data_IF_327470506270
#
_entry.id   IF_327470506270
#
_cell.length_a   1.000
_cell.length_b   1.000
_cell.length_c   1.000
_cell.angle_alpha   90.00
_cell.angle_beta   90.00
_cell.angle_gamma   90.00
#
_symmetry.space_group_name_H-M   'P 1'
#
loop_
_entity.id
_entity.type
_entity.pdbx_description
1 polymer ?
#
# COMPACT_ATOMS: atom_id res chain seq x y z
N UNK A 1 1.07 -8.39 30.08
CA UNK A 1 -0.29 -8.03 29.92
C UNK A 1 -1.01 -9.81 30.33
N UNK A 2 -2.48 -9.62 30.93
CA UNK A 2 -3.18 -10.67 31.55
C UNK A 2 -3.25 -11.89 30.67
N UNK A 3 -3.17 -12.98 31.70
CA UNK A 3 -3.20 -14.57 31.09
C UNK A 3 -4.80 -14.91 30.51
N UNK A 4 -5.53 -14.03 30.63
CA UNK A 4 -6.89 -14.30 30.54
C UNK A 4 -8.08 -14.05 29.43
N UNK A 5 -8.70 -14.44 29.06
CA UNK A 5 -9.91 -14.67 28.12
C UNK A 5 -11.01 -13.70 28.21
N UNK A 6 -11.24 -13.21 27.25
CA UNK A 6 -12.56 -12.62 27.21
C UNK A 6 -14.18 -13.33 26.73
N UNK A 7 -15.13 -12.91 27.56
CA UNK A 7 -16.31 -13.89 26.66
C UNK A 7 -17.59 -12.87 26.84
N UNK A 8 -17.86 -12.92 25.60
CA UNK A 8 -19.15 -11.55 25.25
C UNK A 8 -20.20 -11.97 25.29
N UNK A 9 -21.14 -11.54 26.05
CA UNK A 9 -22.52 -11.61 26.32
C UNK A 9 -23.51 -10.54 25.18
N UNK A 10 -24.17 -10.85 24.94
CA UNK A 10 -24.61 -10.00 23.94
C UNK A 10 -26.28 -9.80 24.06
N UNK A 11 -26.87 -10.65 24.84
CA UNK A 11 -28.18 -10.82 25.53
C UNK A 11 -28.43 -11.11 26.91
N UNK A 12 -29.03 -11.06 27.90
CA UNK A 12 -29.06 -11.04 29.33
C UNK A 12 -29.72 -11.55 29.32
N UNK A 13 -30.23 -12.78 28.20
CA UNK A 13 -30.70 -14.25 28.71
C UNK A 13 -29.71 -15.56 28.62
N UNK A 14 -28.80 -15.12 27.98
CA UNK A 14 -27.56 -15.85 27.81
C UNK A 14 -26.59 -15.36 29.05
N UNK A 15 -26.57 -14.70 29.92
CA UNK A 15 -25.32 -14.88 31.00
C UNK A 15 -25.16 -15.81 31.72
N UNK A 16 -26.63 -16.25 31.98
CA UNK A 16 -25.75 -17.78 32.57
C UNK A 16 -25.34 -18.92 32.32
N UNK A 17 -25.74 -19.19 31.10
CA UNK A 17 -24.89 -20.01 29.92
C UNK A 17 -23.54 -19.74 29.84
N UNK A 18 -23.25 -18.26 29.60
CA UNK A 18 -22.15 -18.02 29.20
C UNK A 18 -21.09 -17.53 30.71
N UNK A 19 -21.09 -17.67 31.64
CA UNK A 19 -20.93 -17.40 32.90
C UNK A 19 -20.36 -18.95 33.67
N UNK A 20 -21.37 -19.55 33.30
CA UNK A 20 -21.01 -21.19 33.91
C UNK A 20 -19.99 -21.84 32.46
N UNK A 21 -19.64 -21.58 31.48
CA UNK A 21 -18.81 -22.10 30.20
C UNK A 21 -17.75 -21.29 30.91
N UNK A 22 -17.70 -20.28 31.24
CA UNK A 22 -16.79 -19.33 31.80
C UNK A 22 -16.14 -19.96 33.05
N UNK A 23 -16.48 -19.85 33.94
CA UNK A 23 -16.45 -20.83 35.69
C UNK A 23 -15.81 -22.51 35.35
N UNK A 24 -16.32 -22.91 34.73
CA UNK A 24 -16.25 -24.43 34.39
C UNK A 24 -14.63 -24.44 33.70
N UNK A 25 -14.30 -23.44 32.80
CA UNK A 25 -13.38 -22.91 31.67
C UNK A 25 -12.17 -22.56 32.94
N UNK A 26 -12.69 -21.79 33.95
CA UNK A 26 -11.65 -21.30 35.27
C UNK A 26 -11.17 -21.88 35.83
N UNK A 27 -11.38 -22.89 36.02
CA UNK A 27 -11.66 -24.04 37.31
C UNK A 27 -10.48 -24.99 37.08
N UNK A 28 -10.33 -24.96 35.49
CA UNK A 28 -9.55 -26.22 34.95
C UNK A 28 -8.38 -25.94 34.03
N UNK A 29 -7.31 -25.37 35.25
CA UNK A 29 -6.19 -24.88 34.25
C UNK A 29 -5.71 -26.14 34.46
N UNK A 30 -4.49 -26.31 32.82
CA UNK A 30 -3.89 -28.04 32.72
C UNK A 30 -2.65 -27.38 33.07
N UNK A 31 -1.78 -26.33 32.72
CA UNK A 31 -0.52 -26.07 32.57
C UNK A 31 -0.43 -24.08 33.22
N UNK A 32 0.10 -23.83 33.90
CA UNK A 32 0.47 -22.30 34.44
C UNK A 32 1.85 -21.85 33.94
N UNK A 33 2.25 -20.51 34.10
CA UNK A 33 3.44 -20.27 34.17
C UNK A 33 4.40 -20.40 32.91
N UNK A 34 3.45 -20.44 31.87
CA UNK A 34 3.90 -20.77 30.46
C UNK A 34 5.02 -20.31 30.18
N UNK A 35 5.99 -20.75 29.84
CA UNK A 35 7.94 -20.03 29.61
C UNK A 35 7.98 -21.08 27.99
N UNK A 36 8.15 -20.37 26.93
CA UNK A 36 8.79 -20.85 25.71
C UNK A 36 10.44 -20.56 25.39
N UNK A 37 11.41 -21.89 26.02
CA UNK A 37 12.73 -21.10 25.78
C UNK A 37 13.41 -21.98 23.80
N UNK A 38 13.89 -21.16 23.55
CA UNK A 38 14.38 -21.38 22.04
C UNK A 38 15.73 -21.16 21.63
N UNK A 39 16.53 -22.06 20.98
CA UNK A 39 17.97 -21.11 20.70
C UNK A 39 17.74 -20.29 19.69
N UNK A 40 18.37 -18.92 19.86
CA UNK A 40 18.83 -18.13 18.67
C UNK A 40 18.06 -17.15 19.00
N UNK A 41 17.36 -15.91 17.96
CA UNK A 41 16.89 -14.58 18.30
C UNK A 41 15.76 -15.03 17.30
N UNK A 42 14.64 -14.74 18.25
CA UNK A 42 13.21 -15.43 18.07
C UNK A 42 12.35 -14.73 18.06
N UNK A 43 11.35 -13.99 17.59
CA UNK A 43 10.05 -13.06 17.98
C UNK A 43 8.96 -13.68 18.41
N UNK A 44 8.57 -14.00 19.25
CA UNK A 44 7.58 -14.95 19.52
C UNK A 44 6.16 -13.88 20.44
N UNK A 45 5.22 -14.64 20.06
CA UNK A 45 3.69 -14.38 20.11
C UNK A 45 2.81 -15.37 20.65
N UNK A 46 1.56 -15.08 21.43
CA UNK A 46 1.59 -14.13 22.28
C UNK A 46 2.68 -13.80 23.45
N UNK A 47 3.26 -12.97 24.12
CA UNK A 47 3.98 -12.37 24.98
C UNK A 47 3.97 -11.20 25.90
N UNK A 48 3.76 -11.95 26.99
CA UNK A 48 3.52 -13.19 27.84
C UNK A 48 3.07 -14.22 27.35
N UNK A 49 3.18 -15.68 27.62
CA UNK A 49 2.30 -16.62 27.00
C UNK A 49 1.41 -16.94 27.95
N UNK A 50 -0.30 -17.20 27.69
CA UNK A 50 -1.15 -17.47 28.62
C UNK A 50 -1.37 -19.11 29.11
N UNK A 51 -1.70 -18.84 30.00
CA UNK A 51 -2.33 -20.60 30.81
C UNK A 51 -2.77 -21.42 29.90
N UNK A 52 -2.95 -22.39 30.00
CA UNK A 52 -3.19 -23.52 29.19
C UNK A 52 -4.27 -24.16 30.13
N UNK A 53 -5.97 -23.66 29.53
CA UNK A 53 -6.73 -24.17 29.88
C UNK A 53 -7.32 -25.47 29.00
N UNK A 54 -8.08 -26.03 30.00
CA UNK A 54 -8.94 -27.81 29.09
C UNK A 54 -10.05 -26.95 28.22
N UNK A 55 -9.93 -27.81 27.07
CA UNK A 55 -10.86 -27.61 26.03
C UNK A 55 -9.89 -26.24 25.23
N UNK A 56 -8.57 -25.35 25.54
CA UNK A 56 -8.56 -24.64 24.10
C UNK A 56 -7.04 -24.99 23.72
N UNK A 57 -6.14 -24.84 22.61
CA UNK A 57 -5.12 -24.83 21.70
C UNK A 57 -4.60 -23.67 22.67
N UNK A 58 -3.24 -23.92 22.85
CA UNK A 58 -2.07 -22.90 23.25
C UNK A 58 -1.55 -22.95 21.73
N UNK A 59 -2.11 -21.31 20.81
CA UNK A 59 -1.46 -21.32 19.65
C UNK A 59 -0.34 -20.08 20.09
N UNK A 60 0.98 -20.57 19.68
CA UNK A 60 2.52 -19.42 19.50
C UNK A 60 2.71 -19.27 18.06
N UNK A 61 3.09 -17.90 17.52
CA UNK A 61 3.58 -17.70 16.30
C UNK A 61 4.70 -17.33 16.39
N UNK A 62 5.67 -17.39 15.75
CA UNK A 62 7.05 -17.30 16.01
C UNK A 62 8.23 -16.92 14.62
N UNK A 63 8.62 -16.06 14.63
CA UNK A 63 9.66 -15.71 14.17
C UNK A 63 11.17 -15.28 14.01
N UNK A 64 11.65 -16.31 13.70
CA UNK A 64 13.15 -16.81 14.04
C UNK A 64 14.26 -15.72 12.79
N UNK A 65 15.55 -15.18 13.22
CA UNK A 65 16.07 -14.41 12.44
C UNK A 65 17.54 -15.84 12.70
N UNK A 66 17.91 -15.98 11.30
CA UNK A 66 19.05 -17.07 10.96
C UNK A 66 18.67 -18.59 11.00
N UNK A 67 19.38 -18.98 12.15
CA UNK A 67 19.22 -20.67 11.83
C UNK A 67 18.22 -21.01 12.76
N UNK A 68 17.27 -22.06 12.00
CA UNK A 68 16.48 -22.49 12.61
C UNK A 68 16.79 -23.63 13.61
N UNK A 69 16.05 -23.31 14.75
CA UNK A 69 16.19 -24.25 16.03
C UNK A 69 15.93 -25.71 15.93
N UNK A 70 16.74 -26.27 16.09
CA UNK A 70 16.29 -27.99 16.11
C UNK A 70 15.13 -28.63 17.20
N UNK A 71 15.19 -27.71 17.78
CA UNK A 71 14.10 -28.11 19.11
C UNK A 71 13.37 -26.74 20.11
N UNK A 72 12.24 -26.73 20.79
CA UNK A 72 11.62 -25.67 21.33
C UNK A 72 11.63 -26.50 22.65
N UNK A 73 11.65 -25.80 23.81
CA UNK A 73 11.50 -26.57 25.13
C UNK A 73 10.60 -25.11 25.96
N UNK A 74 9.07 -26.14 26.33
CA UNK A 74 8.32 -25.17 27.27
C UNK A 74 8.37 -26.08 28.32
N UNK A 75 8.22 -25.02 29.10
CA UNK A 75 8.32 -24.84 30.79
C UNK A 75 7.10 -24.70 31.03
N UNK A 76 7.05 -24.93 32.75
CA UNK A 76 5.73 -24.32 33.04
C UNK A 76 5.46 -25.56 34.74
N UNK A 77 4.04 -25.25 34.81
CA UNK A 77 3.82 -25.91 36.31
C UNK A 77 2.29 -26.25 35.66
N UNK A 78 2.43 -28.10 36.06
CA UNK A 78 0.84 -28.62 36.41
C UNK A 78 0.64 -28.46 37.89
N UNK A 79 -0.36 -28.84 38.51
CA UNK A 79 -0.87 -28.94 39.72
C UNK A 79 -0.12 -28.87 40.57
N UNK A 80 1.11 -30.06 40.43
CA UNK A 80 1.76 -30.80 41.45
C UNK A 80 3.49 -30.81 40.97
N UNK A 81 3.99 -30.23 40.21
CA UNK A 81 5.19 -30.01 40.20
C UNK A 81 5.88 -29.02 38.64
N UNK A 82 7.10 -28.57 38.42
CA UNK A 82 7.37 -28.17 37.44
C UNK A 82 6.87 -29.22 36.05
N UNK A 83 6.64 -28.56 35.05
CA UNK A 83 6.28 -29.44 33.58
C UNK A 83 7.17 -28.42 32.55
N UNK A 84 7.87 -30.00 31.91
CA UNK A 84 9.00 -29.33 30.90
C UNK A 84 8.70 -30.46 29.78
N UNK A 85 8.92 -30.25 28.36
CA UNK A 85 8.66 -30.95 27.30
C UNK A 85 9.15 -30.25 26.25
N UNK A 86 10.06 -31.44 25.49
CA UNK A 86 10.71 -30.51 24.25
C UNK A 86 10.27 -31.15 22.88
N UNK A 87 10.22 -30.00 22.38
CA UNK A 87 9.23 -30.23 21.26
C UNK A 87 10.58 -30.55 19.86
N UNK A 88 10.52 -31.06 19.30
CA UNK A 88 11.71 -31.19 18.23
C UNK A 88 10.78 -30.86 17.07
N UNK A 89 11.80 -29.96 16.49
CA UNK A 89 10.98 -28.85 14.99
C UNK A 89 11.87 -29.81 14.22
N UNK A 90 10.87 -30.06 12.91
CA UNK A 90 11.20 -30.73 11.88
C UNK A 90 10.39 -29.63 10.77
N UNK A 91 11.62 -28.98 10.04
CA UNK A 91 11.10 -27.98 9.29
C UNK A 91 11.06 -28.39 7.67
N UNK A 92 11.66 -29.83 6.93
CA UNK A 92 11.63 -30.03 6.56
C UNK A 92 10.63 -30.40 5.35
N UNK A 93 9.46 -31.28 6.29
CA UNK A 93 8.30 -31.93 5.81
C UNK A 93 7.22 -30.35 6.01
N UNK A 94 7.46 -29.64 6.40
CA UNK A 94 6.95 -28.42 6.63
C UNK A 94 6.29 -27.63 5.67
N UNK A 95 4.86 -27.09 5.76
CA UNK A 95 4.27 -26.58 4.37
C UNK A 95 4.67 -25.06 4.59
N UNK A 96 5.08 -24.32 3.43
CA UNK A 96 5.48 -23.67 2.66
C UNK A 96 4.21 -22.75 2.84
N UNK A 97 3.86 -21.66 3.67
CA UNK A 97 2.36 -21.43 3.78
C UNK A 97 2.59 -19.44 3.37
N UNK A 98 1.96 -18.83 2.52
CA UNK A 98 1.84 -17.89 2.49
C UNK A 98 1.12 -16.80 3.59
N UNK A 99 0.28 -18.05 4.32
CA UNK A 99 -0.58 -17.04 5.34
C UNK A 99 0.45 -17.11 6.75
N UNK A 100 1.29 -17.65 6.77
CA UNK A 100 2.18 -18.03 8.32
C UNK A 100 2.79 -16.64 8.38
N UNK A 101 3.41 -16.31 7.91
CA UNK A 101 4.10 -14.51 8.17
C UNK A 101 2.79 -13.91 8.35
N UNK A 102 1.59 -13.53 7.10
CA UNK A 102 0.14 -12.43 7.92
C UNK A 102 -0.18 -13.09 9.53
N UNK A 103 -0.41 -14.62 9.62
CA UNK A 103 -0.78 -14.59 11.22
C UNK A 103 0.14 -14.33 12.07
N UNK A 104 1.27 -14.21 12.18
CA UNK A 104 2.69 -13.69 12.90
C UNK A 104 2.58 -12.44 13.31
N UNK A 105 2.56 -11.74 11.95
CA UNK A 105 2.19 -10.36 11.87
C UNK A 105 1.18 -9.72 12.77
N UNK A 106 0.26 -10.23 12.68
CA UNK A 106 -1.18 -9.87 13.46
C UNK A 106 -0.96 -10.50 14.74
N UNK A 107 -0.74 -11.42 15.20
CA UNK A 107 -0.20 -11.70 16.45
C UNK A 107 0.70 -10.29 17.29
N UNK A 108 1.47 -10.32 16.75
CA UNK A 108 2.64 -9.28 17.23
C UNK A 108 2.39 -8.03 17.22
N UNK A 109 1.39 -7.58 16.29
CA UNK A 109 0.53 -5.74 16.07
C UNK A 109 -0.74 -5.63 17.30
N UNK A 110 -1.16 -7.42 17.45
CA UNK A 110 -1.90 -7.61 18.95
C UNK A 110 -1.30 -7.12 20.00
N UNK A 111 -0.19 -7.66 20.21
CA UNK A 111 0.51 -7.49 21.25
C UNK A 111 0.97 -5.91 21.44
N UNK A 112 1.35 -5.60 20.47
CA UNK A 112 1.97 -4.53 20.52
C UNK A 112 1.07 -3.55 20.64
N UNK A 113 -0.42 -3.36 20.25
CA UNK A 113 -1.12 -2.76 20.80
C UNK A 113 -1.81 -2.37 21.45
N UNK A 114 -1.93 -3.80 22.90
CA UNK A 114 -2.22 -4.01 23.98
C UNK A 114 -1.38 -3.42 24.88
N UNK A 115 0.22 -3.40 24.56
CA UNK A 115 1.28 -2.53 25.31
C UNK A 115 1.18 -0.95 25.48
N UNK A 116 1.02 -0.77 23.65
CA UNK A 116 0.14 0.64 23.64
C UNK A 116 -0.87 1.20 24.28
N UNK A 117 -1.90 0.28 24.71
CA UNK A 117 -3.13 0.79 25.82
C UNK A 117 -2.63 1.02 27.05
N UNK A 118 -1.60 0.04 27.43
CA UNK A 118 -1.50 0.73 28.85
C UNK A 118 -0.24 1.60 28.96
N UNK A 119 -0.21 2.54 28.05
CA UNK A 119 0.90 3.67 27.81
C UNK A 119 1.90 3.53 27.42
N UNK A 120 2.52 2.61 26.88
CA UNK A 120 3.59 2.51 26.45
C UNK A 120 3.63 3.22 24.59
N UNK A 121 3.83 4.56 24.49
CA UNK A 121 3.03 5.19 22.92
C UNK A 121 4.50 4.98 22.20
N UNK A 122 5.48 5.06 22.47
CA UNK A 122 6.45 4.33 21.85
C UNK A 122 6.51 3.34 20.24
N UNK A 123 6.01 2.67 21.06
CA UNK A 123 5.29 1.01 20.19
C UNK A 123 4.65 1.13 18.48
N UNK A 124 4.05 2.92 18.89
CA UNK A 124 3.31 3.26 17.67
C UNK A 124 3.84 2.99 16.49
N UNK A 125 5.12 3.32 16.06
CA UNK A 125 6.12 3.42 15.13
C UNK A 125 6.30 2.20 14.91
N UNK A 126 6.88 1.22 15.88
CA UNK A 126 6.64 -0.07 15.69
C UNK A 126 5.49 -1.15 14.78
N UNK A 127 4.31 -0.52 15.73
CA UNK A 127 2.62 -1.29 15.10
C UNK A 127 2.49 -0.47 13.26
N UNK A 128 2.86 0.67 13.68
CA UNK A 128 2.48 1.19 12.01
C UNK A 128 3.34 0.50 11.01
N UNK A 129 4.60 0.46 11.39
CA UNK A 129 6.05 -0.24 10.14
C UNK A 129 5.16 -1.48 10.21
N UNK A 130 4.82 -2.54 10.94
CA UNK A 130 4.72 -3.63 11.18
C UNK A 130 3.29 -3.99 10.16
N UNK A 131 1.73 -3.12 10.37
CA UNK A 131 1.30 -3.08 10.14
C UNK A 131 0.86 -2.80 8.73
N UNK A 132 1.99 -2.30 7.81
CA UNK A 132 1.86 -1.73 6.79
C UNK A 132 2.70 -2.76 5.93
N UNK A 133 3.69 -3.03 6.36
CA UNK A 133 4.37 -4.44 5.76
C UNK A 133 3.81 -5.46 5.56
N UNK A 134 2.73 -5.85 6.20
CA UNK A 134 1.58 -6.89 6.16
C UNK A 134 0.26 -6.98 5.87
N UNK A 135 0.19 -5.35 5.32
CA UNK A 135 -1.35 -5.21 5.19
C UNK A 135 -2.45 -5.27 5.94
N UNK A 136 -2.01 -5.01 7.16
CA UNK A 136 -2.51 -5.33 8.48
C UNK A 136 -3.56 -3.78 8.88
N UNK A 137 -4.91 -3.84 8.66
CA UNK A 137 -5.30 -3.20 9.33
C UNK A 137 -5.39 -2.85 10.76
N UNK A 138 -5.29 -1.65 11.25
CA UNK A 138 -5.46 -1.09 12.87
C UNK A 138 -5.95 -0.04 12.93
N UNK A 139 -5.85 0.83 14.68
CA UNK A 139 -6.02 2.03 15.06
C UNK A 139 -5.53 2.80 14.01
N UNK A 140 -4.18 2.71 13.64
CA UNK A 140 -3.43 3.47 12.86
C UNK A 140 -3.07 3.46 11.39
N UNK A 141 -4.20 2.73 10.97
CA UNK A 141 -3.91 1.81 9.47
C UNK A 141 -5.01 2.15 8.91
N UNK A 142 -5.72 2.16 7.08
CA UNK A 142 -6.56 2.33 7.27
C UNK A 142 -6.19 1.86 5.10
N UNK A 143 -7.45 0.71 5.25
CA UNK A 143 -7.31 0.57 3.25
C UNK A 143 -8.28 1.81 2.54
N UNK A 144 -7.29 2.60 2.11
CA UNK A 144 -7.92 3.89 0.64
C UNK A 144 -8.11 3.44 -0.06
N UNK A 145 -9.36 3.53 -1.30
CA UNK A 145 -9.03 3.01 -2.29
C UNK A 145 -9.81 4.50 -3.60
N UNK A 146 -8.54 4.73 -3.87
CA UNK A 146 -8.32 6.03 -5.01
C UNK A 146 -9.16 5.88 -6.71
N UNK A 147 -9.84 6.44 -6.49
CA UNK A 147 -10.30 5.76 -8.08
C UNK A 147 -9.81 7.19 -8.93
N UNK A 148 -8.81 6.98 -9.92
CA UNK A 148 -8.07 7.70 -11.00
C UNK A 148 -9.31 7.76 -11.98
N UNK A 149 -10.24 8.90 -12.22
CA UNK A 149 -10.96 8.65 -13.01
C UNK A 149 -9.95 9.63 -13.98
N UNK A 150 -9.57 9.17 -15.00
CA UNK A 150 -8.38 10.38 -16.59
C UNK A 150 -9.73 10.86 -17.45
N UNK A 151 -10.63 12.21 -17.10
CA UNK A 151 -11.30 12.55 -18.23
C UNK A 151 -11.33 13.61 -19.40
N UNK A 152 -9.76 12.94 -19.69
CA UNK A 152 -9.32 13.15 -21.09
C UNK A 152 -8.04 12.05 -21.24
N UNK A 153 -8.43 11.14 -21.49
CA UNK A 153 -7.39 10.04 -22.01
C UNK A 153 -6.76 10.12 -23.12
N UNK A 154 -7.14 10.49 -24.01
CA UNK A 154 -6.42 11.07 -25.42
C UNK A 154 -5.56 11.90 -25.42
N UNK A 155 -5.32 13.06 -24.50
CA UNK A 155 -4.40 14.43 -24.12
C UNK A 155 -4.84 15.37 -25.24
N UNK A 156 -6.19 14.98 -26.12
CA UNK A 156 -5.91 16.04 -27.33
C UNK A 156 -7.33 17.06 -26.60
N UNK A 157 -6.68 18.39 -26.80
CA UNK A 157 -7.56 19.34 -26.97
C UNK A 157 -8.53 19.76 -27.19
N UNK A 158 -9.82 19.31 -28.04
CA UNK A 158 -10.99 19.82 -28.80
C UNK A 158 -11.16 20.98 -28.47
N UNK A 159 -10.68 21.85 -28.68
CA UNK A 159 -11.06 23.58 -28.43
C UNK A 159 -12.65 23.71 -29.95
N UNK A 160 -13.26 23.90 -29.12
CA UNK A 160 -14.44 23.91 -29.98
C UNK A 160 -15.05 25.72 -29.92
N UNK A 161 -14.97 26.77 -30.97
CA UNK A 161 -15.62 28.12 -30.24
C UNK A 161 -17.05 27.69 -29.79
N UNK A 162 -17.55 28.01 -28.61
CA UNK A 162 -18.65 27.98 -28.32
C UNK A 162 -19.16 29.29 -28.17
N UNK A 163 -20.40 29.10 -29.12
CA UNK A 163 -21.22 30.78 -29.67
C UNK A 163 -21.20 31.37 -28.22
N UNK A 164 -20.44 32.37 -28.03
CA UNK A 164 -21.57 33.12 -26.65
C UNK A 164 -22.72 34.02 -27.27
N UNK A 165 -23.87 33.53 -26.62
CA UNK A 165 -25.24 34.70 -26.58
C UNK A 165 -24.83 35.93 -25.87
N UNK A 166 -25.21 37.00 -26.57
CA UNK A 166 -25.35 37.88 -25.89
C UNK A 166 -26.04 38.29 -24.96
N UNK A 167 -26.19 39.09 -23.67
CA UNK A 167 -27.19 38.92 -22.77
C UNK A 167 -28.18 40.17 -23.23
N UNK A 168 -29.38 39.82 -22.58
CA UNK A 168 -31.02 40.26 -23.21
C UNK A 168 -30.88 41.82 -23.28
N UNK A 169 -30.98 42.02 -24.39
CA UNK A 169 -30.90 43.97 -24.38
C UNK A 169 -29.90 44.03 -25.19
N UNK A 170 -28.71 43.27 -25.37
CA UNK A 170 -27.60 44.05 -25.91
C UNK A 170 -27.67 43.82 -27.63
N UNK A 171 -27.38 45.24 -28.28
CA UNK A 171 -26.93 45.10 -30.19
C UNK A 171 -25.93 44.87 -30.61
N UNK A 172 -25.71 43.45 -30.96
CA UNK A 172 -24.37 43.26 -31.79
C UNK A 172 -23.34 44.63 -31.81
N UNK A 173 -24.23 45.20 -32.91
CA UNK A 173 -23.66 46.32 -33.33
C UNK A 173 -23.44 47.65 -32.62
N UNK A 174 -23.30 47.90 -31.30
CA UNK A 174 -23.07 49.13 -30.85
C UNK A 174 -21.90 48.55 -29.66
N UNK A 175 -21.41 47.20 -29.68
CA UNK A 175 -20.16 46.76 -28.77
C UNK A 175 -19.22 46.06 -29.95
N UNK A 176 -19.44 45.69 -31.16
CA UNK A 176 -18.00 45.56 -32.12
C UNK A 176 -18.47 46.50 -32.94
N UNK A 177 -17.25 47.63 -32.74
CA UNK A 177 -17.15 48.13 -34.67
C UNK A 177 -17.06 47.35 -35.61
N UNK A 178 -16.92 48.01 -37.04
CA UNK A 178 -17.54 47.72 -37.88
C UNK A 178 -16.55 46.47 -38.19
N UNK A 179 -17.10 45.49 -38.33
CA UNK A 179 -15.58 44.03 -39.10
C UNK A 179 -15.23 44.52 -40.27
N UNK A 180 -14.02 44.25 -40.47
CA UNK A 180 -13.27 44.32 -41.70
C UNK A 180 -13.93 43.06 -42.40
N UNK A 181 -14.58 43.59 -43.40
CA UNK A 181 -15.05 42.33 -44.49
C UNK A 181 -13.63 41.68 -44.66
N UNK A 182 -13.96 40.48 -44.28
CA UNK A 182 -12.47 39.40 -44.81
C UNK A 182 -12.44 39.06 -46.11
N UNK A 183 -11.27 40.14 -47.11
CA UNK A 183 -11.14 40.18 -48.68
C UNK A 183 -9.97 39.05 -48.49
N UNK A 184 -9.84 37.67 -48.62
CA UNK A 184 -8.38 36.78 -48.90
C UNK A 184 -8.01 37.37 -49.79
N UNK A 185 -7.30 38.86 -49.13
CA UNK A 185 -6.10 39.53 -49.79
C UNK A 185 -5.02 40.17 -48.55
N UNK A 186 -4.04 39.50 -48.94
CA UNK A 186 -2.42 40.19 -48.81
C UNK A 186 -2.68 39.41 -47.13
N UNK A 187 -1.89 38.48 -46.97
CA UNK A 187 -0.92 37.60 -45.67
C UNK A 187 -0.20 39.21 -45.55
N UNK A 188 0.45 39.67 -44.69
CA UNK A 188 1.18 40.64 -44.21
C UNK A 188 2.38 40.60 -44.91
N UNK A 189 2.50 41.80 -45.73
CA UNK A 189 3.95 41.93 -46.76
C UNK A 189 4.93 42.39 -45.66
N UNK A 190 5.63 41.51 -45.07
CA UNK A 190 6.86 42.10 -44.12
C UNK A 190 7.68 42.23 -45.28
N UNK A 191 8.86 43.48 -45.15
CA UNK A 191 9.83 44.35 -45.50
C UNK A 191 11.11 43.50 -45.38
N UNK A 192 11.05 42.20 -46.42
CA UNK A 192 12.20 41.45 -46.78
C UNK A 192 12.14 41.07 -48.73
N UNK A 193 12.90 41.35 -49.20
CA UNK A 193 13.33 41.42 -50.49
C UNK A 193 13.32 40.25 -50.52
N UNK A 194 12.29 38.64 -50.45
CA UNK A 194 12.66 37.95 -50.29
C UNK A 194 12.39 37.36 -51.95
N UNK A 195 11.63 37.83 -52.60
CA UNK A 195 11.85 37.05 -54.11
C UNK A 195 13.03 37.41 -54.90
N UNK A 196 13.39 38.64 -54.53
CA UNK A 196 14.91 39.02 -55.34
C UNK A 196 15.76 37.42 -54.58
N UNK A 197 16.08 37.33 -53.04
CA UNK A 197 17.38 36.66 -52.44
C UNK A 197 16.22 34.77 -53.13
N UNK A 198 15.43 34.28 -53.73
CA UNK A 198 15.14 33.49 -53.93
C UNK A 198 15.86 33.14 -55.36
N UNK A 199 15.54 34.15 -56.13
CA UNK A 199 15.94 34.17 -57.67
C UNK A 199 17.05 34.45 -57.39
N UNK A 200 18.04 35.21 -57.01
CA UNK A 200 19.29 35.12 -56.97
C UNK A 200 20.00 33.31 -56.43
N UNK A 201 19.72 32.78 -55.40
CA UNK A 201 19.66 31.44 -54.70
C UNK A 201 19.54 30.45 -55.94
N UNK A 202 18.64 30.50 -56.49
CA UNK A 202 18.42 29.55 -57.67
C UNK A 202 19.59 29.98 -58.83
N UNK A 203 19.91 31.03 -59.02
CA UNK A 203 20.82 30.81 -60.54
C UNK A 203 22.03 30.66 -59.61
N UNK A 204 22.87 30.90 -58.35
CA UNK A 204 23.60 30.22 -58.11
C UNK A 204 23.90 28.93 -57.67
N UNK A 205 22.88 28.02 -57.75
CA UNK A 205 22.51 26.26 -57.34
C UNK A 205 22.64 25.99 -59.25
N UNK A 206 22.32 26.32 -60.54
CA UNK A 206 21.82 25.75 -61.34
C UNK A 206 23.59 26.34 -62.28
N UNK A 207 24.16 27.97 -61.30
CA UNK A 207 25.59 27.81 -61.64
C UNK A 207 26.55 26.43 -61.12
N UNK A 208 26.48 26.25 -60.05
CA UNK A 208 26.70 24.73 -59.34
C UNK A 208 26.70 23.52 -59.65
N UNK A 209 25.75 23.33 -60.63
CA UNK A 209 25.17 22.01 -61.17
C UNK A 209 25.74 22.22 -62.67
N UNK A 210 25.85 23.56 -63.18
CA UNK A 210 26.81 23.28 -64.24
C UNK A 210 28.09 23.23 -64.18
N UNK A 211 28.91 23.67 -63.30
CA UNK A 211 30.21 23.63 -63.10
C UNK A 211 30.83 22.12 -62.48
N UNK A 212 29.27 21.48 -61.50
CA UNK A 212 29.54 20.21 -62.11
C UNK A 212 29.35 19.08 -63.20
N UNK A 213 28.79 19.45 -63.63
CA UNK A 213 28.61 18.45 -65.00
C UNK A 213 29.43 18.67 -66.47
N UNK A 214 30.61 20.25 -65.42
CA UNK A 214 31.63 20.40 -66.82
C UNK A 214 32.59 19.51 -66.25
N UNK A 215 32.57 19.58 -64.53
CA UNK A 215 34.12 19.08 -64.87
C UNK A 215 34.06 17.38 -64.33
N UNK A 216 32.33 16.76 -64.76
CA UNK A 216 32.16 15.13 -64.70
C UNK A 216 32.76 15.26 -66.11
N UNK A 217 33.03 15.93 -67.27
CA UNK A 217 32.85 15.63 -68.73
C UNK A 217 34.03 15.92 -69.43
N UNK A 218 35.01 15.77 -68.51
CA UNK A 218 36.65 16.23 -68.45
C UNK A 218 37.47 15.10 -67.98
N UNK A 219 38.39 14.44 -69.04
CA UNK A 219 38.94 13.04 -68.57
C UNK A 219 39.97 13.14 -67.70
#
# INVERSE_FOLDING_TARGET
LGRGTFTHVSALEDVGSRMDELLTKIDSPVLTDLKLKIEGDAELYPNPLPDLFSGEPLTVMGKFTGSVPLSVRLEGKDAESEFTYDLPLNLDSAPKEEAIPFLWARNKVSNLMDEFRLGNEQLKSEIISTALAHRILTKFTSFVAVEQIVVNPSRYLLSKAVPTELPEGWKYDSISGPRPSVKFASLPQTASDAPLTVVVGLILIIFSLVVFLVRKRLP
#
